data_IF_032872045735
#
_entry.id   IF_032872045735
#
_cell.length_a   1.000
_cell.length_b   1.000
_cell.length_c   1.000
_cell.angle_alpha   90.00
_cell.angle_beta   90.00
_cell.angle_gamma   90.00
#
_symmetry.space_group_name_H-M   'P 1'
#
loop_
_entity.id
_entity.type
_entity.pdbx_description
1 polymer ?
#
# COMPACT_ATOMS: atom_id res chain seq x y z
N UNK A 1 33.52 1.97 -35.08
CA UNK A 1 32.42 2.67 -34.24
C UNK A 1 32.64 4.44 -33.84
N UNK A 2 32.00 4.97 -34.86
CA UNK A 2 32.27 7.00 -34.48
C UNK A 2 32.38 7.33 -33.34
N UNK A 3 32.91 8.46 -32.69
CA UNK A 3 32.68 9.38 -31.54
C UNK A 3 31.01 9.15 -31.25
N UNK A 4 30.56 9.57 -32.16
CA UNK A 4 28.91 10.15 -31.75
C UNK A 4 28.18 8.41 -31.38
N UNK A 5 28.80 7.32 -31.96
CA UNK A 5 28.03 6.03 -31.47
C UNK A 5 28.27 5.83 -29.95
N UNK A 6 29.40 6.33 -29.34
CA UNK A 6 29.67 6.02 -28.21
C UNK A 6 29.47 6.89 -27.60
N UNK A 7 29.09 8.27 -27.42
CA UNK A 7 28.42 9.36 -26.87
C UNK A 7 26.93 8.47 -26.49
N UNK A 8 26.51 8.39 -27.47
CA UNK A 8 25.15 7.77 -27.68
C UNK A 8 24.76 7.13 -26.86
N UNK A 9 26.02 5.78 -26.82
CA UNK A 9 26.01 4.60 -26.11
C UNK A 9 25.48 4.70 -24.52
N UNK A 10 26.93 5.73 -24.55
CA UNK A 10 26.97 6.47 -22.73
C UNK A 10 26.00 6.83 -22.07
N UNK A 11 24.42 7.81 -23.04
CA UNK A 11 23.76 8.25 -22.65
C UNK A 11 22.60 7.57 -22.32
N UNK A 12 22.44 6.54 -23.29
CA UNK A 12 21.68 5.17 -23.14
C UNK A 12 21.61 4.54 -21.80
N UNK A 13 23.28 4.36 -21.63
CA UNK A 13 23.51 3.32 -20.18
C UNK A 13 23.23 3.73 -19.32
N UNK A 14 23.61 5.42 -18.89
CA UNK A 14 23.29 6.12 -17.95
C UNK A 14 21.61 6.22 -17.49
N UNK A 15 20.76 6.45 -18.95
CA UNK A 15 19.43 6.73 -18.53
C UNK A 15 19.08 5.45 -18.19
N UNK A 16 19.45 4.51 -18.69
CA UNK A 16 19.46 2.97 -18.25
C UNK A 16 19.39 2.81 -16.39
N UNK A 17 20.53 3.14 -15.99
CA UNK A 17 21.11 2.82 -14.93
C UNK A 17 20.19 3.65 -13.92
N UNK A 18 19.72 5.17 -14.12
CA UNK A 18 19.00 6.01 -13.65
C UNK A 18 17.65 5.61 -13.64
N UNK A 19 17.31 5.31 -14.64
CA UNK A 19 15.67 4.54 -14.60
C UNK A 19 15.62 2.98 -13.66
N UNK A 20 16.59 2.17 -13.62
CA UNK A 20 16.66 1.19 -12.63
C UNK A 20 16.68 1.73 -11.37
N UNK A 21 17.52 3.05 -10.75
CA UNK A 21 17.40 2.96 -9.45
C UNK A 21 15.95 3.87 -8.77
N UNK A 22 15.79 4.67 -9.79
CA UNK A 22 14.14 5.46 -9.72
C UNK A 22 13.18 4.34 -9.38
N UNK A 23 13.13 3.07 -10.38
CA UNK A 23 12.16 1.98 -9.89
C UNK A 23 12.71 1.26 -8.75
N UNK A 24 13.90 1.07 -8.41
CA UNK A 24 14.18 0.40 -6.98
C UNK A 24 13.20 1.26 -5.85
N UNK A 25 13.82 2.39 -6.12
CA UNK A 25 13.34 3.65 -5.25
C UNK A 25 11.63 3.25 -4.89
N UNK A 26 10.95 3.46 -6.51
CA UNK A 26 9.53 3.77 -5.99
C UNK A 26 9.61 2.25 -5.12
N UNK A 27 9.58 1.01 -5.80
CA UNK A 27 9.80 -0.17 -5.87
C UNK A 27 9.72 -0.32 -3.43
N UNK A 28 10.50 0.06 -3.68
CA UNK A 28 11.26 0.32 -1.84
C UNK A 28 9.79 1.13 -1.56
N UNK A 29 9.72 1.85 -1.57
CA UNK A 29 8.52 3.08 -0.87
C UNK A 29 6.99 2.10 -1.07
N UNK A 30 6.62 1.57 -1.87
CA UNK A 30 5.82 0.58 -1.71
C UNK A 30 5.64 -0.46 -1.00
N UNK A 31 6.43 -1.29 -0.74
CA UNK A 31 7.18 -2.48 0.26
C UNK A 31 7.04 -1.82 1.68
N UNK A 32 7.28 -0.47 2.06
CA UNK A 32 7.64 0.10 3.22
C UNK A 32 5.89 0.02 3.72
N UNK A 33 5.13 0.87 2.83
CA UNK A 33 3.74 1.21 2.51
C UNK A 33 3.20 -0.43 3.14
N UNK A 34 3.02 -0.95 2.26
CA UNK A 34 1.79 -1.68 1.57
C UNK A 34 2.61 -3.45 1.95
N UNK A 35 3.65 -3.62 2.91
CA UNK A 35 4.57 -5.24 2.46
C UNK A 35 4.60 -5.41 1.32
N UNK A 36 3.95 -5.18 0.23
CA UNK A 36 4.01 -5.75 -1.01
C UNK A 36 5.37 -5.29 -1.78
N UNK A 37 5.84 -6.54 -2.89
CA UNK A 37 6.61 -6.10 -3.88
C UNK A 37 5.96 -5.76 -5.27
N UNK A 38 4.97 -4.92 -5.66
CA UNK A 38 4.76 -4.17 -6.22
C UNK A 38 4.54 -3.21 -6.65
N UNK A 39 5.04 -2.41 -8.27
CA UNK A 39 5.05 -1.22 -8.78
C UNK A 39 3.39 -0.62 -8.52
N UNK A 40 2.31 -1.15 -8.76
CA UNK A 40 0.90 -0.74 -8.51
C UNK A 40 0.42 -1.89 -7.12
N UNK A 41 -0.02 -0.93 -6.14
CA UNK A 41 -0.76 -1.49 -4.66
C UNK A 41 -1.64 -1.54 -5.17
N UNK A 42 -2.57 -3.27 -4.46
CA UNK A 42 -4.04 -3.65 -5.05
C UNK A 42 -4.73 -2.49 -4.02
N UNK A 43 -5.51 -2.91 -4.32
CA UNK A 43 -6.75 -1.74 -3.56
C UNK A 43 -6.90 -2.33 -1.67
N UNK A 44 -6.78 -3.82 -1.46
CA UNK A 44 -6.47 -4.34 -0.46
C UNK A 44 -5.00 -4.41 0.11
N UNK A 45 -3.96 -4.13 0.41
CA UNK A 45 -2.82 -3.85 0.24
C UNK A 45 -2.09 -4.75 1.92
N UNK A 46 -1.44 -5.82 1.75
CA UNK A 46 -0.98 -7.11 2.80
C UNK A 46 -0.94 -6.10 4.08
N UNK A 47 -0.43 -4.99 4.05
CA UNK A 47 -0.33 -4.39 5.19
C UNK A 47 -1.25 -2.93 4.69
N UNK A 48 -1.66 -1.94 5.79
CA UNK A 48 -2.50 -0.94 5.30
C UNK A 48 -1.86 0.12 6.50
N UNK A 49 -1.41 1.31 6.95
CA UNK A 49 -0.95 2.53 7.48
C UNK A 49 -2.19 3.40 7.60
N UNK A 50 -2.55 3.43 8.31
CA UNK A 50 -3.75 4.60 8.81
C UNK A 50 -3.62 4.67 10.20
N UNK A 51 -3.67 6.11 10.46
CA UNK A 51 -4.27 6.99 11.96
C UNK A 51 -3.05 7.00 12.22
N UNK A 52 -1.57 6.39 11.48
CA UNK A 52 -0.47 6.37 12.79
C UNK A 52 -0.16 5.03 12.80
N UNK A 53 -0.70 3.87 12.51
CA UNK A 53 -0.37 2.57 13.17
C UNK A 53 -1.06 2.07 11.84
N UNK A 54 0.02 0.83 11.84
CA UNK A 54 0.17 -0.17 11.11
C UNK A 54 -0.98 -1.53 11.36
N UNK A 55 -1.36 -1.70 10.12
CA UNK A 55 -3.09 -2.73 10.19
C UNK A 55 -2.58 -4.11 9.14
N UNK A 56 -2.84 -5.58 9.58
CA UNK A 56 -2.41 -6.84 8.48
C UNK A 56 -3.62 -7.21 7.95
N UNK A 57 -3.66 -6.84 6.84
CA UNK A 57 -5.18 -7.69 5.72
C UNK A 57 -4.45 -8.89 5.16
N UNK A 58 -2.87 -9.47 5.47
CA UNK A 58 -2.74 -10.81 5.29
C UNK A 58 -2.28 -10.56 3.73
N UNK A 59 -1.66 -11.22 2.88
CA UNK A 59 -1.02 -11.46 1.70
C UNK A 59 -2.32 -11.77 0.57
N UNK A 60 -3.58 -12.48 1.16
CA UNK A 60 -4.55 -12.89 0.53
C UNK A 60 -6.47 -11.73 1.36
N UNK A 61 -6.22 -10.93 1.34
CA UNK A 61 -7.54 -10.53 2.25
C UNK A 61 -8.67 -11.27 1.93
N UNK A 62 -9.36 -11.48 3.04
CA UNK A 62 -10.90 -12.44 2.97
C UNK A 62 -11.41 -11.22 3.17
N UNK A 63 -12.49 -11.51 3.00
CA UNK A 63 -13.96 -10.75 3.07
C UNK A 63 -14.22 -10.67 4.43
N UNK A 64 -14.94 -9.88 5.12
CA UNK A 64 -14.94 -9.22 6.49
C UNK A 64 -15.92 -9.82 7.25
N UNK A 65 -15.79 -10.80 8.33
CA UNK A 65 -16.70 -11.44 8.91
C UNK A 65 -17.84 -10.48 9.78
N UNK A 66 -16.91 -9.36 10.28
CA UNK A 66 -17.58 -8.36 11.05
C UNK A 66 -18.16 -7.35 10.38
N UNK A 67 -18.90 -6.99 10.29
CA UNK A 67 -19.58 -5.18 9.83
C UNK A 67 -19.67 -4.39 10.80
N UNK A 68 -18.76 -3.22 10.97
CA UNK A 68 -18.56 -1.93 12.09
C UNK A 68 -20.21 -1.53 11.71
N UNK A 69 -20.43 -1.02 13.06
CA UNK A 69 -21.01 0.07 13.76
C UNK A 69 -21.08 1.32 13.25
N UNK A 70 -22.06 1.95 12.51
CA UNK A 70 -21.59 3.14 11.99
C UNK A 70 -20.44 3.64 11.28
N UNK A 71 -20.15 2.76 10.18
CA UNK A 71 -19.11 2.60 9.11
C UNK A 71 -19.12 4.28 8.44
N UNK A 72 -17.75 5.13 9.22
CA UNK A 72 -17.72 6.47 8.38
C UNK A 72 -16.24 6.21 7.60
N UNK A 73 -16.23 6.61 6.54
CA UNK A 73 -14.87 6.91 5.49
C UNK A 73 -14.07 7.90 6.08
N UNK A 74 -12.63 7.49 6.70
CA UNK A 74 -11.78 7.92 7.32
C UNK A 74 -10.42 7.86 6.84
N UNK A 75 -10.40 7.56 5.25
CA UNK A 75 -9.00 6.86 4.82
C UNK A 75 -9.11 6.26 3.35
N UNK A 76 -8.05 6.68 2.77
CA UNK A 76 -7.57 5.66 1.40
C UNK A 76 -6.40 4.57 1.72
N UNK A 77 -6.52 3.55 1.30
CA UNK A 77 -5.01 2.67 0.82
C UNK A 77 -4.47 3.08 0.22
N UNK A 78 -3.10 2.81 0.15
CA UNK A 78 -2.37 3.25 -0.93
C UNK A 78 -2.59 2.67 -2.40
N UNK A 79 -3.64 1.63 -2.47
CA UNK A 79 -4.17 1.15 -3.91
C UNK A 79 -5.37 1.89 -4.22
N UNK A 80 -5.66 2.77 -3.20
CA UNK A 80 -6.52 4.12 -3.53
C UNK A 80 -8.33 3.46 -3.00
N UNK A 81 -8.67 2.47 -2.33
CA UNK A 81 -9.91 1.90 -1.61
C UNK A 81 -10.03 2.59 -0.54
N UNK A 82 -11.68 2.78 -0.01
CA UNK A 82 -11.62 3.78 1.09
C UNK A 82 -11.62 2.77 2.46
N UNK A 83 -10.83 3.53 3.59
CA UNK A 83 -10.76 3.34 5.19
C UNK A 83 -12.08 3.40 5.84
N UNK A 84 -12.52 2.52 6.44
CA UNK A 84 -14.15 2.35 7.31
C UNK A 84 -13.15 2.09 8.81
N UNK A 85 -13.42 2.83 10.04
CA UNK A 85 -13.35 2.13 11.20
C UNK A 85 -14.44 3.08 11.75
N UNK A 86 -14.68 2.14 12.82
CA UNK A 86 -15.68 2.75 14.01
C UNK A 86 -15.41 3.80 14.38
N UNK A 87 -16.28 5.00 14.76
CA UNK A 87 -16.15 6.06 15.77
C UNK A 87 -15.16 6.43 16.86
N UNK A 88 -14.47 7.30 17.14
CA UNK A 88 -13.15 7.08 18.09
C UNK A 88 -13.96 6.61 19.57
N UNK A 89 -14.05 5.25 19.72
CA UNK A 89 -13.64 5.47 21.39
C UNK A 89 -12.85 5.52 21.68
N UNK A 90 -12.49 6.06 23.09
CA UNK A 90 -11.40 5.93 23.75
C UNK A 90 -10.40 5.28 23.87
N UNK A 91 -10.53 3.80 23.29
CA UNK A 91 -9.87 2.72 22.55
C UNK A 91 -8.94 3.07 21.60
N UNK A 92 -8.00 2.13 21.47
CA UNK A 92 -7.33 2.18 20.09
C UNK A 92 -7.57 1.68 19.44
N UNK A 93 -8.12 1.75 18.18
CA UNK A 93 -8.74 0.83 17.24
C UNK A 93 -7.93 -0.83 16.81
N UNK A 94 -8.54 -1.54 17.23
CA UNK A 94 -7.76 -2.86 16.85
C UNK A 94 -8.18 -3.57 15.55
N UNK A 95 -9.25 -3.07 14.72
CA UNK A 95 -9.13 -3.61 13.39
C UNK A 95 -9.89 -1.81 12.64
N UNK A 96 -9.65 -2.21 11.29
CA UNK A 96 -10.36 -1.44 10.31
C UNK A 96 -11.05 -2.31 9.02
N UNK A 97 -11.96 -1.51 8.68
CA UNK A 97 -12.66 -2.69 6.87
C UNK A 97 -12.20 -1.68 6.13
N UNK A 98 -11.57 -2.16 5.31
CA UNK A 98 -11.00 -1.72 3.53
C UNK A 98 -12.65 -2.11 2.84
N UNK A 99 -13.00 -1.04 1.81
CA UNK A 99 -14.28 -1.06 1.10
C UNK A 99 -13.54 -1.03 -0.19
N UNK A 100 -14.10 -1.98 -1.17
CA UNK A 100 -13.76 -2.35 -2.38
C UNK A 100 -15.38 -2.42 -3.01
N UNK A 101 -15.05 -2.49 -4.71
CA UNK A 101 -15.98 -3.04 -5.60
C UNK A 101 -16.25 -4.42 -5.36
N UNK A 102 -15.38 -4.97 -4.79
CA UNK A 102 -15.53 -6.62 -4.54
C UNK A 102 -16.15 -7.07 -3.09
N UNK A 103 -16.20 -6.13 -1.91
CA UNK A 103 -16.66 -6.10 -0.77
C UNK A 103 -15.83 -5.32 0.34
N UNK A 104 -15.97 -5.67 1.11
CA UNK A 104 -15.35 -5.50 2.37
C UNK A 104 -14.03 -6.18 2.84
N UNK A 105 -13.26 -5.66 3.49
CA UNK A 105 -12.28 -6.68 3.67
C UNK A 105 -11.88 -5.81 5.60
N UNK A 106 -11.83 -7.01 6.69
CA UNK A 106 -10.99 -6.15 7.96
C UNK A 106 -9.65 -6.78 7.76
N UNK A 107 -8.78 -5.68 8.02
CA UNK A 107 -7.72 -5.91 8.67
C UNK A 107 -7.12 -5.59 10.21
N UNK A 108 -6.41 -6.24 10.79
CA UNK A 108 -6.60 -6.02 12.19
C UNK A 108 -4.87 -5.29 12.25
N UNK A 109 -5.08 -4.65 13.67
CA UNK A 109 -4.07 -3.68 13.87
C UNK A 109 -2.34 -5.23 14.08
N UNK A 110 -1.22 -4.21 13.56
CA UNK A 110 -0.05 -5.12 13.80
C UNK A 110 0.63 -4.31 15.46
N UNK A 111 0.85 -5.41 16.12
CA UNK A 111 1.66 -4.86 17.29
C UNK A 111 0.90 -4.23 18.28
N UNK A 112 1.03 -4.62 19.38
CA UNK A 112 0.33 -3.78 21.18
C UNK A 112 -1.23 -3.77 20.39
N UNK A 113 -1.80 -4.09 21.73
CA UNK A 113 -3.78 -3.31 21.97
C UNK A 113 -3.67 -1.86 20.99
#
# INVERSE_FOLDING_TARGET
MSRGTRIALSFIVSALVLAGILAGVRLWNIHQQTSDWVFSPKEVPSKVQFAGRDYNCGPDPKPAERALLDPTSQGRTAGGAEIFAEAPAAEARVFIVIRTDQGNFSCSLMGGP
#
